data_IF_681477206863
#
_entry.id   IF_681477206863
#
_cell.length_a   1.000
_cell.length_b   1.000
_cell.length_c   1.000
_cell.angle_alpha   90.00
_cell.angle_beta   90.00
_cell.angle_gamma   90.00
#
_symmetry.space_group_name_H-M   'P 1'
#
loop_
_entity.id
_entity.type
_entity.pdbx_description
1 polymer ?
#
# COMPACT_ATOMS: atom_id res chain seq x y z
N UNK A 1 -0.60 7.35 -21.67
CA UNK A 1 0.87 7.37 -21.71
C UNK A 1 1.10 6.25 -20.39
N UNK A 2 2.23 5.57 -21.10
CA UNK A 2 2.62 3.99 -20.58
C UNK A 2 2.94 4.84 -18.66
N UNK A 3 2.88 4.09 -17.98
CA UNK A 3 3.00 4.03 -16.89
C UNK A 3 4.54 3.75 -16.34
N UNK A 4 5.72 4.52 -15.67
CA UNK A 4 6.92 3.71 -15.67
C UNK A 4 6.29 2.78 -15.41
N UNK A 5 7.10 1.15 -15.62
CA UNK A 5 7.15 -0.39 -15.43
C UNK A 5 6.62 -0.38 -13.48
N UNK A 6 7.82 0.44 -12.71
CA UNK A 6 7.73 0.10 -11.21
C UNK A 6 6.16 0.87 -10.59
N UNK A 7 5.69 1.82 -11.30
CA UNK A 7 4.34 2.73 -11.05
C UNK A 7 3.20 1.90 -11.29
N UNK A 8 3.27 1.32 -11.96
CA UNK A 8 2.42 -0.07 -12.78
C UNK A 8 2.40 -0.58 -11.74
N UNK A 9 3.64 -1.48 -11.05
CA UNK A 9 3.69 -2.68 -10.27
C UNK A 9 3.17 -2.19 -9.25
N UNK A 10 3.72 -0.69 -8.37
CA UNK A 10 3.23 -0.63 -7.25
C UNK A 10 1.44 -0.22 -7.25
N UNK A 11 1.20 0.33 -8.36
CA UNK A 11 -0.52 0.39 -8.39
C UNK A 11 -0.98 -1.28 -8.20
N UNK A 12 -0.60 -2.01 -8.99
CA UNK A 12 -1.36 -3.07 -9.35
C UNK A 12 -0.79 -3.86 -7.00
N UNK A 13 0.18 -3.79 -6.59
CA UNK A 13 -0.18 -4.40 -5.74
C UNK A 13 -0.56 -3.30 -4.48
N UNK A 14 -1.09 -2.15 -4.58
CA UNK A 14 -2.65 -1.29 -3.64
C UNK A 14 -3.28 -1.97 -4.36
N UNK A 15 -3.94 -2.21 -5.09
CA UNK A 15 -4.91 -2.85 -5.61
C UNK A 15 -5.45 -4.64 -5.07
N UNK A 16 -4.35 -5.15 -4.73
CA UNK A 16 -4.09 -6.26 -4.38
C UNK A 16 -4.43 -6.15 -2.62
N UNK A 17 -4.17 -5.73 -2.38
CA UNK A 17 -3.63 -5.27 -0.88
C UNK A 17 -5.14 -4.33 -0.58
N UNK A 18 -5.42 -3.50 -1.49
CA UNK A 18 -7.23 -3.39 -1.18
C UNK A 18 -7.75 -4.03 -1.64
N UNK A 19 -8.10 -4.91 -2.22
CA UNK A 19 -8.97 -6.09 -2.65
C UNK A 19 -8.63 -6.73 -1.36
N UNK A 20 -7.65 -7.40 -0.22
CA UNK A 20 -7.48 -8.19 0.54
C UNK A 20 -8.06 -7.62 1.91
N UNK A 21 -8.08 -6.39 1.61
CA UNK A 21 -8.67 -5.72 3.01
C UNK A 21 -10.43 -5.83 2.74
N UNK A 22 -10.91 -5.41 1.81
CA UNK A 22 -12.12 -5.66 1.27
C UNK A 22 -12.48 -6.73 1.90
N UNK A 23 -11.94 -7.85 1.23
CA UNK A 23 -12.89 -9.29 1.57
C UNK A 23 -12.58 -9.66 2.47
N UNK A 24 -11.45 -9.18 3.77
CA UNK A 24 -11.84 -9.24 5.17
C UNK A 24 -12.77 -8.29 5.58
N UNK A 25 -13.42 -7.18 5.41
CA UNK A 25 -14.12 -6.58 6.16
C UNK A 25 -13.62 -5.20 6.47
N UNK A 26 -12.76 -4.86 6.48
CA UNK A 26 -12.13 -3.40 6.46
C UNK A 26 -12.03 -2.82 5.41
N UNK A 27 -12.93 -1.29 5.61
CA UNK A 27 -13.51 -0.56 5.19
C UNK A 27 -12.14 0.64 5.27
N UNK A 28 -11.98 1.00 6.29
CA UNK A 28 -10.82 1.98 6.60
C UNK A 28 -9.81 2.44 5.96
N UNK A 29 -8.79 0.85 5.84
CA UNK A 29 -7.51 0.43 5.47
C UNK A 29 -7.71 0.41 4.00
N UNK A 30 -8.73 0.25 3.34
CA UNK A 30 -8.58 -0.23 2.20
C UNK A 30 -9.54 0.96 1.33
N UNK A 31 -10.04 2.40 1.81
CA UNK A 31 -10.10 3.17 0.93
C UNK A 31 -8.84 4.38 1.21
N UNK A 32 -8.16 3.86 2.38
CA UNK A 32 -6.88 5.11 2.53
C UNK A 32 -6.04 4.31 1.18
N UNK A 33 -5.63 3.34 1.02
CA UNK A 33 -4.69 2.63 0.12
C UNK A 33 -5.35 2.60 -1.86
N UNK A 34 -6.67 2.55 -1.66
CA UNK A 34 -7.39 2.90 -3.03
C UNK A 34 -6.54 4.60 -3.29
N UNK A 35 -6.88 5.51 -2.34
CA UNK A 35 -6.32 6.66 -2.64
C UNK A 35 -5.24 6.72 -2.55
N UNK A 36 -4.22 6.02 -1.95
CA UNK A 36 -2.77 5.86 -2.91
C UNK A 36 -2.45 5.19 -3.68
N UNK A 37 -3.36 4.30 -4.76
CA UNK A 37 -3.25 3.88 -5.77
C UNK A 37 -3.53 4.72 -6.92
N UNK A 38 -4.83 5.13 -6.11
CA UNK A 38 -5.65 6.37 -7.69
C UNK A 38 -4.57 7.46 -7.95
N UNK A 39 -3.73 7.97 -6.76
CA UNK A 39 -2.83 9.14 -6.73
C UNK A 39 -1.44 8.50 -7.45
N UNK A 40 -0.88 7.33 -7.64
CA UNK A 40 0.06 6.42 -7.86
C UNK A 40 -0.26 6.18 -9.48
N UNK A 41 -1.37 5.89 -10.20
CA UNK A 41 -1.62 5.66 -11.34
C UNK A 41 -2.11 7.12 -12.03
N UNK A 42 -2.79 7.83 -11.47
CA UNK A 42 -2.24 9.24 -12.43
C UNK A 42 -0.92 9.95 -12.48
N UNK A 43 0.04 9.72 -11.95
CA UNK A 43 1.44 9.77 -11.90
C UNK A 43 1.93 10.56 -10.85
N UNK A 44 1.26 11.04 -9.87
CA UNK A 44 1.43 11.71 -8.88
C UNK A 44 1.91 11.26 -7.54
N UNK A 45 3.52 12.03 -7.62
CA UNK A 45 4.40 11.43 -7.02
C UNK A 45 3.50 11.43 -5.25
N UNK A 46 2.70 12.13 -5.14
CA UNK A 46 2.27 12.57 -3.97
C UNK A 46 1.35 11.41 -3.00
N UNK A 47 1.00 10.47 -4.28
CA UNK A 47 0.31 8.94 -4.19
C UNK A 47 1.74 8.23 -2.93
N UNK A 48 2.93 8.18 -3.38
CA UNK A 48 3.75 7.01 -2.69
C UNK A 48 4.38 7.96 -1.77
N UNK A 49 4.04 9.37 -1.61
CA UNK A 49 4.25 10.27 -0.17
C UNK A 49 3.21 9.57 0.83
N UNK A 50 2.35 9.79 0.26
CA UNK A 50 1.01 9.06 1.42
C UNK A 50 1.33 7.97 1.71
N UNK A 51 1.55 6.83 0.54
CA UNK A 51 1.42 5.78 1.39
C UNK A 51 2.73 5.46 2.39
N UNK A 52 3.79 5.59 1.85
CA UNK A 52 5.01 5.83 2.47
C UNK A 52 4.46 6.64 4.12
N UNK A 53 3.93 7.58 4.39
CA UNK A 53 3.15 7.85 5.87
C UNK A 53 2.46 6.70 6.38
N UNK A 54 1.75 6.02 5.59
CA UNK A 54 0.44 5.44 6.41
C UNK A 54 1.85 4.34 7.00
N UNK A 55 2.44 3.90 6.44
CA UNK A 55 3.25 2.88 6.82
C UNK A 55 4.55 3.16 7.75
N UNK A 56 4.47 4.56 8.01
CA UNK A 56 5.77 4.38 8.42
C UNK A 56 5.42 5.59 9.93
N UNK A 57 4.22 5.85 10.51
CA UNK A 57 3.62 5.89 11.04
C UNK A 57 3.17 5.08 12.60
N UNK A 58 4.04 5.55 13.61
CA UNK A 58 3.53 4.38 15.26
C UNK A 58 2.13 4.23 14.96
N UNK A 59 1.14 3.13 15.30
CA UNK A 59 -0.17 2.73 15.40
C UNK A 59 -0.76 3.05 13.70
N UNK A 60 0.36 3.11 13.00
CA UNK A 60 -0.42 2.85 11.40
C UNK A 60 -0.95 1.88 10.77
N UNK A 61 -0.75 1.79 9.59
CA UNK A 61 -0.77 0.94 8.62
C UNK A 61 -0.56 -0.19 9.00
N UNK A 62 1.37 -0.13 9.04
CA UNK A 62 2.23 -0.97 9.58
C UNK A 62 2.42 -1.96 10.48
N UNK A 63 0.82 -1.39 11.44
CA UNK A 63 0.63 -1.89 12.96
C UNK A 63 -0.45 -3.16 12.75
N UNK A 64 -1.07 -2.66 11.85
CA UNK A 64 -2.47 -3.18 11.23
C UNK A 64 -2.51 -4.48 11.00
N UNK A 65 -3.21 -5.16 11.28
CA UNK A 65 -3.26 -6.81 11.68
C UNK A 65 -4.53 -6.88 11.32
N UNK A 66 -4.58 -8.35 10.15
CA UNK A 66 -6.29 -8.83 9.96
C UNK A 66 -6.41 -10.11 10.81
N UNK A 67 -7.42 -9.43 11.78
CA UNK A 67 -8.28 -10.35 13.12
C UNK A 67 -9.10 -10.89 12.42
N UNK A 68 -10.26 -11.90 13.21
CA UNK A 68 -11.63 -12.76 13.22
C UNK A 68 -12.34 -11.69 14.33
N UNK A 69 -13.43 -12.08 14.66
CA UNK A 69 -14.56 -10.76 15.39
C UNK A 69 -13.71 -11.90 16.74
N UNK A 70 -12.95 -12.47 17.05
CA UNK A 70 -12.49 -13.02 18.29
C UNK A 70 -11.15 -12.45 18.45
N UNK A 71 -10.79 -11.83 17.63
CA UNK A 71 -9.35 -11.20 17.75
C UNK A 71 -8.31 -12.11 17.56
N UNK A 72 -8.32 -12.88 16.66
CA UNK A 72 -7.21 -14.03 16.48
C UNK A 72 -6.76 -13.78 14.68
N UNK A 73 -5.96 -13.82 14.87
CA UNK A 73 -4.85 -13.54 13.04
C UNK A 73 -5.14 -14.18 12.30
N UNK A 74 -6.02 -13.62 11.04
CA UNK A 74 -6.35 -14.80 10.06
C UNK A 74 -5.17 -14.81 9.33
N UNK A 75 -5.23 -16.05 8.59
CA UNK A 75 -4.82 -16.12 7.56
C UNK A 75 -3.59 -15.64 6.56
N UNK A 76 -5.34 -14.95 5.67
CA UNK A 76 -4.62 -13.89 5.10
C UNK A 76 -3.81 -12.28 5.40
N UNK A 77 -3.62 -12.48 6.94
CA UNK A 77 -2.66 -11.58 7.81
C UNK A 77 -1.13 -11.79 6.89
N UNK A 78 -0.89 -13.30 6.71
CA UNK A 78 0.24 -13.25 5.70
C UNK A 78 0.50 -12.93 4.84
N UNK A 79 -0.09 -13.20 3.78
CA UNK A 79 -0.48 -12.08 2.49
C UNK A 79 -0.22 -10.73 2.71
N UNK A 80 -1.27 -9.78 3.65
CA UNK A 80 -1.35 -8.42 3.84
C UNK A 80 0.35 -8.21 4.13
N UNK A 81 0.82 -9.00 4.87
CA UNK A 81 2.37 -8.38 5.74
C UNK A 81 3.30 -8.63 4.21
N UNK A 82 3.20 -10.08 3.30
CA UNK A 82 4.15 -9.79 2.57
C UNK A 82 3.72 -8.66 1.18
N UNK A 83 2.32 -8.17 0.93
CA UNK A 83 2.07 -7.08 -0.06
C UNK A 83 2.40 -5.57 0.40
N UNK A 84 2.94 -5.80 1.78
CA UNK A 84 3.21 -4.19 2.43
C UNK A 84 4.12 -4.67 2.62
N UNK A 85 5.28 -5.25 3.06
CA UNK A 85 6.82 -5.15 2.57
C UNK A 85 7.21 -5.25 0.95
N UNK A 86 6.34 -5.56 0.29
CA UNK A 86 6.87 -5.44 -1.30
C UNK A 86 6.68 -4.46 -1.78
N UNK A 87 5.54 -3.55 -1.68
CA UNK A 87 4.83 -2.06 -1.94
C UNK A 87 5.45 -1.22 -0.86
N UNK A 88 6.13 -1.56 -0.19
CA UNK A 88 7.36 -0.22 0.84
C UNK A 88 8.27 -0.75 -0.07
N UNK A 89 8.81 -1.23 0.01
CA UNK A 89 10.40 -1.86 -1.17
C UNK A 89 10.44 -1.12 -2.06
N UNK A 90 9.21 -1.19 -3.26
CA UNK A 90 9.20 -0.41 -4.49
C UNK A 90 8.59 1.17 -4.38
N UNK A 91 8.12 1.59 -3.13
CA UNK A 91 7.63 2.91 -2.90
C UNK A 91 8.56 3.62 -2.52
N UNK A 92 10.11 3.35 -1.56
CA UNK A 92 10.86 3.53 -1.04
C UNK A 92 12.20 3.76 -2.33
N UNK A 93 12.28 3.01 -2.93
CA UNK A 93 12.81 2.65 -4.13
C UNK A 93 12.55 4.17 -5.35
N UNK A 94 11.24 4.28 -5.51
CA UNK A 94 10.51 5.01 -6.24
C UNK A 94 10.76 6.18 -5.90
N UNK A 95 10.96 6.97 -4.22
CA UNK A 95 11.10 7.67 -3.86
C UNK A 95 12.13 8.17 -3.77
N UNK A 96 13.21 7.45 -3.79
CA UNK A 96 14.64 7.92 -3.97
C UNK A 96 14.78 8.21 -5.08
N UNK A 97 14.47 7.20 -6.43
CA UNK A 97 14.40 7.89 -7.81
C UNK A 97 14.26 9.13 -7.72
N UNK A 98 12.76 9.95 -7.44
CA UNK A 98 12.19 11.37 -7.95
C UNK A 98 13.20 12.27 -6.80
N UNK A 99 14.05 11.79 -5.63
CA UNK A 99 15.00 12.81 -5.32
C UNK A 99 16.29 12.73 -5.82
N UNK A 100 16.35 12.01 -6.59
CA UNK A 100 17.77 11.87 -7.50
C UNK A 100 17.71 13.25 -8.90
N UNK A 101 16.58 12.70 -9.21
CA UNK A 101 15.93 13.52 -10.29
C UNK A 101 16.06 15.29 -10.21
N UNK A 102 15.80 15.59 -9.03
CA UNK A 102 15.35 17.02 -8.67
C UNK A 102 16.74 17.61 -8.44
#
# INVERSE_FOLDING_TARGET
>A
MALHPQIAALAAQLEEMSALLRDHGDRWWSVKIDLCRNLIADSNFTGIEKFLALIGDAGGFADFELRDGEGKLLPAHVRLVELRQAARVLAERLAREERSAT
#
